data_IF_820765696562
#
_entry.id   IF_820765696562
#
_cell.length_a   1.000
_cell.length_b   1.000
_cell.length_c   1.000
_cell.angle_alpha   90.00
_cell.angle_beta   90.00
_cell.angle_gamma   90.00
#
_symmetry.space_group_name_H-M   'P 1'
#
loop_
_entity.id
_entity.type
_entity.pdbx_description
1 polymer ?
#
# COMPACT_ATOMS: atom_id res chain seq x y z
N UNK A 1 -0.78 -13.05 -25.32
CA UNK A 1 -2.38 -12.77 -25.69
C UNK A 1 -2.75 -11.36 -24.78
N UNK A 2 -2.46 -9.83 -25.03
CA UNK A 2 -2.17 -8.65 -24.34
C UNK A 2 -3.75 -8.00 -24.57
N UNK A 3 -4.31 -9.00 -24.09
CA UNK A 3 -6.27 -8.45 -24.22
C UNK A 3 -6.62 -7.83 -23.75
N UNK A 4 -6.38 -6.71 -22.52
CA UNK A 4 -6.85 -5.76 -21.70
C UNK A 4 -5.59 -4.55 -21.58
N UNK A 5 -6.51 -3.12 -22.12
CA UNK A 5 -5.70 -1.82 -22.16
C UNK A 5 -5.90 -1.16 -23.83
N UNK A 6 -6.79 -1.86 -24.66
CA UNK A 6 -7.11 -0.29 -25.20
C UNK A 6 -7.99 0.62 -24.33
N UNK A 7 -7.50 1.96 -25.09
CA UNK A 7 -8.18 2.85 -24.36
C UNK A 7 -9.67 3.05 -24.65
N UNK A 8 -10.19 1.99 -25.40
CA UNK A 8 -11.81 1.97 -25.54
C UNK A 8 -12.38 0.94 -24.55
N UNK A 9 -11.21 -0.04 -23.72
CA UNK A 9 -11.84 -1.25 -22.79
C UNK A 9 -11.65 -0.54 -21.51
N UNK A 10 -11.35 0.98 -21.46
CA UNK A 10 -11.50 1.42 -19.61
C UNK A 10 -11.91 3.04 -20.27
N UNK A 11 -12.31 3.73 -20.71
CA UNK A 11 -13.25 4.47 -21.37
C UNK A 11 -13.94 4.61 -21.90
N UNK A 12 -15.17 4.63 -21.79
CA UNK A 12 -16.34 4.41 -23.20
C UNK A 12 -16.68 5.93 -23.74
N UNK A 13 -17.07 6.42 -22.46
CA UNK A 13 -17.70 8.16 -23.22
C UNK A 13 -17.26 8.97 -21.74
N UNK A 14 -17.05 10.21 -22.10
CA UNK A 14 -16.46 11.61 -21.24
C UNK A 14 -17.65 11.61 -19.69
N UNK A 15 -18.53 11.28 -20.55
CA UNK A 15 -19.70 10.74 -18.99
C UNK A 15 -19.19 10.69 -17.79
N UNK A 16 -18.55 9.45 -18.53
CA UNK A 16 -18.05 8.14 -17.08
C UNK A 16 -16.58 8.78 -16.08
N UNK A 17 -16.50 10.20 -16.74
CA UNK A 17 -15.60 11.15 -15.51
C UNK A 17 -16.26 11.93 -15.02
N UNK A 18 -18.04 12.54 -14.94
CA UNK A 18 -18.39 13.67 -14.47
C UNK A 18 -17.86 13.49 -12.95
N UNK A 19 -18.47 12.10 -12.51
CA UNK A 19 -18.54 11.81 -10.96
C UNK A 19 -16.96 12.25 -10.43
N UNK A 20 -16.16 11.69 -10.92
CA UNK A 20 -14.69 12.16 -10.09
C UNK A 20 -14.15 13.40 -10.38
N UNK A 21 -14.64 14.50 -11.73
CA UNK A 21 -14.69 15.68 -11.88
C UNK A 21 -14.91 16.33 -10.76
N UNK A 22 -16.44 16.04 -10.20
CA UNK A 22 -17.17 16.66 -9.41
C UNK A 22 -17.13 16.42 -7.87
N UNK A 23 -16.26 15.17 -8.07
CA UNK A 23 -15.49 14.58 -6.66
C UNK A 23 -14.27 15.52 -6.44
N UNK A 24 -13.36 15.73 -7.28
CA UNK A 24 -12.48 16.41 -7.59
C UNK A 24 -12.59 17.85 -7.45
N UNK A 25 -13.33 18.62 -7.96
CA UNK A 25 -13.22 20.10 -8.19
C UNK A 25 -14.21 20.30 -6.34
N UNK A 26 -15.18 19.64 -5.72
CA UNK A 26 -15.25 19.65 -4.22
C UNK A 26 -14.10 19.92 -3.53
N UNK A 27 -13.20 18.73 -3.61
CA UNK A 27 -11.95 18.71 -2.86
C UNK A 27 -10.73 19.45 -2.96
N UNK A 28 -11.08 20.15 -3.83
CA UNK A 28 -10.30 21.73 -4.51
C UNK A 28 -10.85 22.76 -3.63
N UNK A 29 -12.08 23.00 -3.79
CA UNK A 29 -12.95 23.71 -3.13
C UNK A 29 -12.47 23.51 -1.94
N UNK A 30 -12.75 23.05 -1.18
CA UNK A 30 -12.67 22.72 0.09
C UNK A 30 -11.54 22.75 0.99
N UNK A 31 -10.23 22.26 -0.07
CA UNK A 31 -8.78 22.69 0.09
C UNK A 31 -8.70 23.77 0.01
N UNK A 32 -8.65 24.77 -0.86
CA UNK A 32 -8.55 26.14 -0.94
C UNK A 32 -8.71 27.29 0.11
N UNK A 33 -9.54 26.32 1.25
CA UNK A 33 -9.92 27.30 2.48
C UNK A 33 -9.07 26.29 3.39
N UNK A 34 -8.90 24.96 3.35
CA UNK A 34 -7.87 24.38 3.75
C UNK A 34 -7.12 25.13 4.98
N UNK A 35 -6.85 24.20 6.47
CA UNK A 35 -5.88 24.55 7.52
C UNK A 35 -4.59 23.83 7.71
N UNK A 36 -3.40 24.61 8.34
CA UNK A 36 -2.62 23.34 8.72
C UNK A 36 -2.16 22.20 9.61
N UNK A 37 -2.06 21.49 8.90
CA UNK A 37 -2.33 20.21 10.22
C UNK A 37 -1.61 20.60 11.78
N UNK A 38 -1.88 19.52 12.29
CA UNK A 38 -0.71 20.21 13.53
C UNK A 38 -0.18 18.50 13.85
N UNK A 39 1.77 19.35 13.87
CA UNK A 39 1.90 18.61 14.29
C UNK A 39 2.22 17.69 15.42
N UNK A 40 2.78 16.18 15.27
CA UNK A 40 3.20 15.27 16.26
C UNK A 40 2.13 13.73 15.84
N UNK A 41 2.41 12.70 17.09
CA UNK A 41 1.46 11.89 16.66
C UNK A 41 -0.11 11.99 17.08
N UNK A 42 -0.70 11.49 15.88
CA UNK A 42 -2.26 11.29 15.95
C UNK A 42 -2.54 10.69 15.40
N UNK A 43 -3.88 9.98 15.96
CA UNK A 43 -4.96 9.41 15.76
C UNK A 43 -5.54 9.58 13.67
N UNK A 44 -5.13 8.59 13.12
CA UNK A 44 -5.42 8.86 11.68
C UNK A 44 -6.07 7.56 11.08
N UNK A 45 -7.50 8.14 10.08
CA UNK A 45 -7.89 7.16 9.39
C UNK A 45 -7.10 7.43 7.65
N UNK A 46 -6.33 6.43 7.26
CA UNK A 46 -5.28 6.51 6.20
C UNK A 46 -6.09 6.12 5.11
N UNK A 47 -6.59 6.39 4.20
CA UNK A 47 -7.71 5.68 2.86
C UNK A 47 -6.60 4.54 2.26
N UNK A 48 -7.60 3.30 1.49
CA UNK A 48 -6.32 2.53 0.58
C UNK A 48 -5.20 2.95 -0.25
N UNK A 49 -5.78 4.32 -0.65
CA UNK A 49 -4.04 4.92 -1.37
C UNK A 49 -3.04 5.21 -0.85
N UNK A 50 -3.15 5.49 0.54
CA UNK A 50 -1.92 5.83 1.94
C UNK A 50 -1.72 4.27 2.46
N UNK A 51 -2.77 3.36 2.54
CA UNK A 51 -2.41 2.20 3.29
C UNK A 51 -2.23 1.23 2.01
N UNK A 52 -1.84 0.91 1.05
CA UNK A 52 -1.66 0.96 0.20
C UNK A 52 -0.20 1.16 -0.43
N UNK A 53 0.21 1.87 -0.39
CA UNK A 53 1.83 2.68 -0.39
C UNK A 53 2.36 2.70 0.32
N UNK A 54 1.74 2.32 1.95
CA UNK A 54 2.84 1.98 3.27
C UNK A 54 2.78 0.67 3.34
N UNK A 55 2.16 -0.06 2.52
CA UNK A 55 2.18 -1.63 2.49
C UNK A 55 3.18 -2.00 1.03
N UNK A 56 3.13 -0.70 0.28
CA UNK A 56 4.35 -1.21 -0.53
C UNK A 56 5.31 -0.85 -0.36
N UNK A 57 5.81 0.18 -0.27
CA UNK A 57 6.92 0.49 -0.42
C UNK A 57 8.01 0.29 1.05
N UNK A 58 7.08 0.66 2.47
CA UNK A 58 7.58 0.61 3.59
C UNK A 58 7.40 -0.93 4.17
N UNK A 59 7.02 -1.90 3.78
CA UNK A 59 6.77 -3.63 4.01
C UNK A 59 7.25 -3.91 2.85
N UNK A 60 6.30 -3.99 1.76
CA UNK A 60 6.78 -4.83 0.53
C UNK A 60 8.45 -5.01 0.45
N UNK A 61 8.95 -4.03 -0.10
CA UNK A 61 10.49 -3.97 0.15
C UNK A 61 10.89 -4.64 0.71
N UNK A 62 10.84 -4.46 2.08
CA UNK A 62 11.51 -5.48 3.66
C UNK A 62 11.45 -6.54 3.30
N UNK A 63 10.56 -7.40 2.77
CA UNK A 63 10.24 -8.49 2.35
C UNK A 63 10.62 -9.25 1.06
N UNK A 64 11.36 -8.10 0.42
CA UNK A 64 12.05 -8.67 -0.93
C UNK A 64 13.37 -9.76 -0.30
N UNK A 65 13.35 -11.17 -0.68
CA UNK A 65 14.55 -11.86 -0.11
C UNK A 65 16.19 -11.64 -0.21
N UNK A 66 16.40 -10.78 -1.08
CA UNK A 66 17.69 -10.36 -1.51
C UNK A 66 17.88 -9.23 -0.63
N UNK A 67 16.51 -7.85 -0.84
CA UNK A 67 16.92 -6.95 0.39
C UNK A 67 17.22 -7.98 2.42
N UNK A 68 16.17 -8.69 2.39
CA UNK A 68 16.65 -9.41 3.74
C UNK A 68 17.95 -10.25 4.08
N UNK A 69 18.96 -10.92 2.60
CA UNK A 69 19.85 -11.02 2.85
C UNK A 69 20.85 -10.16 2.94
N UNK A 70 20.39 -9.08 2.40
CA UNK A 70 21.03 -7.57 2.36
C UNK A 70 20.68 -6.81 4.31
N UNK A 71 20.72 -7.63 4.77
CA UNK A 71 19.94 -7.15 6.53
C UNK A 71 18.87 -5.81 6.60
N UNK A 72 17.96 -6.34 5.29
CA UNK A 72 16.53 -5.63 5.77
C UNK A 72 16.19 -5.95 7.38
N UNK A 73 15.67 -5.39 7.97
CA UNK A 73 14.65 -5.18 9.22
C UNK A 73 13.61 -6.67 9.32
N UNK A 74 12.93 -6.91 8.13
CA UNK A 74 12.27 -7.94 8.20
C UNK A 74 12.74 -9.48 8.49
N UNK A 75 14.51 -9.31 8.48
CA UNK A 75 15.02 -10.43 8.97
C UNK A 75 14.77 -10.92 10.22
N UNK A 76 14.25 -9.87 11.28
CA UNK A 76 14.24 -10.20 12.60
C UNK A 76 12.76 -10.67 12.79
N UNK A 77 11.65 -10.41 12.49
CA UNK A 77 10.27 -10.12 12.43
C UNK A 77 10.09 -11.66 11.86
N UNK A 78 10.44 -12.69 11.41
CA UNK A 78 10.41 -13.81 10.82
C UNK A 78 9.43 -14.72 11.47
N UNK A 79 8.25 -15.17 11.92
CA UNK A 79 7.39 -16.25 12.57
C UNK A 79 6.97 -15.40 14.21
N UNK A 80 7.28 -13.79 13.96
CA UNK A 80 6.93 -12.92 15.10
C UNK A 80 5.99 -11.91 14.44
N UNK A 81 5.25 -11.70 15.79
CA UNK A 81 4.51 -10.42 15.49
C UNK A 81 4.94 -8.94 14.82
N UNK A 82 4.81 -8.55 13.47
CA UNK A 82 5.37 -7.43 13.29
C UNK A 82 4.27 -6.39 12.84
N UNK A 83 2.81 -6.77 12.91
CA UNK A 83 1.82 -5.69 13.24
C UNK A 83 0.59 -6.36 13.94
N UNK A 84 -0.35 -5.48 13.81
CA UNK A 84 -1.71 -5.68 14.52
C UNK A 84 -2.67 -6.78 14.06
N UNK A 85 -2.76 -7.61 14.92
CA UNK A 85 -3.63 -9.19 14.71
C UNK A 85 -5.05 -8.82 13.34
N UNK A 86 -5.17 -7.60 13.12
CA UNK A 86 -5.85 -7.22 12.19
C UNK A 86 -5.60 -7.22 10.49
N UNK A 87 -4.18 -7.27 10.44
CA UNK A 87 -3.23 -6.73 9.13
C UNK A 87 -3.21 -8.49 8.93
N UNK A 88 -3.65 -8.65 7.72
CA UNK A 88 -2.96 -9.75 6.67
C UNK A 88 -2.40 -8.76 5.44
N UNK A 89 -1.08 -8.88 4.87
CA UNK A 89 -0.16 -8.46 3.65
C UNK A 89 0.15 -9.28 2.20
N UNK A 90 -0.57 -9.44 1.70
CA UNK A 90 -0.70 -10.81 0.73
C UNK A 90 0.21 -9.78 -0.36
N UNK A 91 0.93 -10.16 -1.16
CA UNK A 91 1.54 -9.98 -2.78
C UNK A 91 0.90 -11.14 -3.79
N UNK A 92 -0.42 -10.22 -4.39
CA UNK A 92 -0.90 -11.31 -5.04
C UNK A 92 -0.56 -11.56 -6.47
N UNK A 93 -0.87 -12.66 -6.92
CA UNK A 93 0.15 -13.43 -7.99
C UNK A 93 -0.97 -12.37 -9.24
N UNK A 94 -2.08 -12.67 -9.81
CA UNK A 94 -2.93 -12.72 -10.81
C UNK A 94 -4.32 -11.88 -10.56
N UNK A 95 -4.81 -12.67 -9.03
CA UNK A 95 -6.36 -12.48 -9.12
C UNK A 95 -7.15 -12.59 -7.92
N UNK A 96 -7.86 -11.19 -7.24
CA UNK A 96 -8.63 -11.28 -6.42
C UNK A 96 -9.84 -11.33 -6.29
N UNK A 97 -10.67 -11.97 -5.92
CA UNK A 97 -12.15 -12.27 -6.15
C UNK A 97 -12.52 -12.34 -6.80
N UNK A 98 -12.33 -13.16 -8.10
CA UNK A 98 -12.79 -13.64 -9.40
C UNK A 98 -12.41 -12.45 -10.63
N UNK A 99 -11.63 -11.18 -9.62
CA UNK A 99 -11.24 -10.26 -10.94
C UNK A 99 -9.61 -10.33 -10.44
N UNK A 100 -9.83 -9.59 -11.86
CA UNK A 100 -8.04 -9.75 -12.10
C UNK A 100 -7.43 -8.26 -11.53
N UNK A 101 -5.93 -8.75 -10.88
CA UNK A 101 -5.45 -8.07 -10.28
C UNK A 101 -4.68 -6.70 -11.35
N UNK A 102 -4.37 -5.69 -11.07
CA UNK A 102 -3.82 -4.19 -11.63
C UNK A 102 -2.68 -4.80 -12.41
N UNK A 103 -1.79 -5.42 -12.00
CA UNK A 103 -0.50 -6.03 -12.18
C UNK A 103 -0.74 -7.91 -11.93
N UNK A 104 -1.52 -8.66 -13.07
CA UNK A 104 -1.51 -9.76 -13.01
C UNK A 104 -0.37 -10.43 -13.66
N UNK A 105 0.36 -10.96 -12.92
CA UNK A 105 1.22 -12.16 -12.91
C UNK A 105 1.40 -13.79 -13.14
N UNK A 106 1.42 -14.44 -14.33
CA UNK A 106 0.98 -15.40 -14.04
C UNK A 106 2.22 -16.62 -13.83
N UNK A 107 3.36 -16.23 -14.56
CA UNK A 107 4.84 -16.88 -14.24
C UNK A 107 5.60 -15.62 -14.57
N UNK A 108 6.75 -15.70 -13.67
CA UNK A 108 7.96 -14.77 -13.48
C UNK A 108 9.35 -14.83 -14.55
N UNK A 109 9.85 -13.87 -14.93
CA UNK A 109 10.66 -13.75 -16.05
C UNK A 109 12.03 -14.94 -15.93
N UNK A 110 12.05 -15.55 -14.69
CA UNK A 110 12.64 -17.10 -14.57
C UNK A 110 12.11 -18.21 -14.72
N UNK A 111 10.43 -18.52 -15.43
CA UNK A 111 9.58 -18.94 -15.95
C UNK A 111 8.73 -19.79 -14.68
N UNK A 112 9.02 -19.35 -13.13
CA UNK A 112 8.36 -19.85 -11.98
C UNK A 112 6.70 -19.55 -12.16
N UNK A 113 5.92 -20.47 -11.86
CA UNK A 113 4.64 -19.98 -11.49
C UNK A 113 4.31 -18.98 -10.71
N UNK A 114 3.53 -18.11 -11.09
CA UNK A 114 3.46 -17.25 -9.75
C UNK A 114 2.31 -17.53 -8.76
N UNK A 115 2.54 -17.75 -6.90
CA UNK A 115 1.87 -17.99 -6.47
C UNK A 115 1.61 -16.75 -5.48
N UNK A 116 0.44 -16.34 -4.96
CA UNK A 116 0.08 -15.77 -3.68
C UNK A 116 1.08 -15.62 -2.42
N UNK A 117 1.47 -14.80 -1.90
CA UNK A 117 2.23 -14.93 -0.93
C UNK A 117 2.24 -13.85 -0.01
N UNK A 118 2.05 -14.85 0.83
CA UNK A 118 1.13 -14.38 3.07
C UNK A 118 2.59 -13.79 2.75
N UNK A 119 2.58 -12.58 3.27
CA UNK A 119 4.23 -11.62 3.72
C UNK A 119 3.52 -11.71 5.47
N UNK A 120 2.30 -11.34 5.75
CA UNK A 120 1.68 -10.94 6.65
C UNK A 120 0.51 -11.95 7.50
N UNK A 121 0.91 -12.58 8.19
CA UNK A 121 -0.49 -13.31 8.22
C UNK A 121 -1.01 -13.08 10.01
N UNK A 122 -2.33 -11.88 10.10
CA UNK A 122 -2.42 -11.90 11.16
C UNK A 122 -1.94 -11.10 12.41
N UNK A 123 -0.98 -10.31 11.71
CA UNK A 123 0.23 -9.95 12.17
C UNK A 123 1.38 -10.31 12.79
N UNK A 124 1.35 -11.52 12.07
CA UNK A 124 2.77 -12.53 12.40
C UNK A 124 3.65 -12.72 10.68
N UNK A 125 4.68 -12.09 10.44
CA UNK A 125 5.55 -12.07 9.42
C UNK A 125 5.58 -13.45 8.85
N UNK A 126 4.97 -14.31 7.97
CA UNK A 126 4.95 -15.43 7.30
C UNK A 126 5.78 -15.72 6.65
N UNK A 127 6.43 -15.06 5.48
CA UNK A 127 7.44 -15.07 4.39
C UNK A 127 8.17 -13.86 3.65
N UNK A 128 8.56 -14.10 2.91
CA UNK A 128 9.38 -13.09 1.52
C UNK A 128 9.30 -13.61 0.63
N UNK A 129 9.43 -12.94 -0.48
CA UNK A 129 9.08 -12.84 -1.97
C UNK A 129 10.49 -13.25 -2.35
N UNK A 130 10.11 -14.47 -2.73
CA UNK A 130 11.29 -15.63 -3.30
C UNK A 130 11.45 -15.96 -5.35
N UNK A 131 12.79 -15.34 -5.77
CA UNK A 131 13.77 -16.04 -7.04
C UNK A 131 13.98 -17.50 -6.72
N UNK A 132 14.31 -18.10 -7.84
CA UNK A 132 14.48 -19.39 -7.69
C UNK A 132 16.20 -19.15 -6.38
N UNK A 133 16.92 -18.54 -6.59
CA UNK A 133 18.01 -18.58 -5.82
C UNK A 133 17.76 -18.12 -4.41
N UNK A 134 17.55 -17.44 -4.25
CA UNK A 134 16.94 -16.82 -3.01
C UNK A 134 15.97 -18.22 -2.19
N UNK A 135 15.14 -18.57 -3.29
CA UNK A 135 13.93 -19.77 -2.84
C UNK A 135 15.17 -20.89 -2.25
N UNK A 136 15.96 -21.06 -2.79
CA UNK A 136 17.21 -22.56 -2.65
C UNK A 136 18.02 -22.06 -2.00
N UNK A 137 18.27 -21.00 -1.29
CA UNK A 137 19.36 -20.52 -0.16
C UNK A 137 18.30 -20.34 1.02
N UNK A 138 17.26 -20.08 1.18
CA UNK A 138 15.53 -20.28 2.33
C UNK A 138 15.28 -21.49 2.50
N UNK A 139 15.93 -22.33 1.81
CA UNK A 139 15.22 -24.10 1.59
C UNK A 139 13.61 -23.77 1.27
N UNK A 140 13.22 -23.29 0.68
CA UNK A 140 11.78 -23.00 0.21
C UNK A 140 11.67 -23.41 -1.07
N UNK A 141 10.11 -22.84 -1.77
CA UNK A 141 9.58 -23.09 -3.00
C UNK A 141 9.58 -21.46 -3.41
N UNK A 142 10.01 -21.64 -4.81
CA UNK A 142 10.38 -19.78 -5.64
C UNK A 142 8.75 -19.65 -4.91
N UNK A 143 8.72 -18.23 -5.48
CA UNK A 143 7.07 -17.56 -5.56
C UNK A 143 6.61 -16.96 -6.51
N UNK A 144 7.54 -16.83 -7.48
CA UNK A 144 6.97 -16.04 -9.02
C UNK A 144 7.44 -14.70 -9.07
N UNK A 145 8.42 -14.24 -8.13
CA UNK A 145 8.55 -12.87 -8.18
C UNK A 145 10.13 -12.21 -8.57
N UNK A 146 10.56 -13.06 -9.11
CA UNK A 146 11.57 -12.58 -10.10
C UNK A 146 11.07 -11.61 -11.88
N UNK A 147 11.07 -10.24 -11.31
CA UNK A 147 10.68 -9.36 -12.92
C UNK A 147 12.02 -8.53 -13.08
N UNK A 148 12.49 -8.28 -14.50
CA UNK A 148 12.68 -7.90 -14.96
C UNK A 148 11.68 -7.02 -15.89
N UNK A 149 12.09 -5.73 -15.81
CA UNK A 149 11.53 -4.10 -16.92
C UNK A 149 11.45 -4.25 -18.31
N UNK A 150 13.03 -4.62 -18.72
CA UNK A 150 13.01 -4.97 -20.37
C UNK A 150 13.66 -6.67 -20.47
N UNK A 151 13.89 -6.76 -21.65
CA UNK A 151 14.55 -7.90 -21.86
C UNK A 151 16.17 -8.40 -21.26
N UNK A 152 16.82 -7.20 -21.39
CA UNK A 152 18.26 -6.84 -20.81
C UNK A 152 18.50 -6.89 -19.23
N UNK A 153 17.61 -6.60 -19.32
CA UNK A 153 17.37 -6.53 -17.50
C UNK A 153 17.41 -7.58 -16.51
N UNK A 154 18.80 -7.78 -15.49
CA UNK A 154 18.81 -8.98 -14.63
C UNK A 154 17.14 -9.16 -14.14
N UNK A 155 16.77 -9.83 -14.11
CA UNK A 155 15.42 -10.30 -13.15
C UNK A 155 15.32 -10.12 -11.71
N UNK A 156 15.07 -9.14 -10.82
CA UNK A 156 15.24 -8.88 -9.19
C UNK A 156 13.95 -9.69 -9.16
N UNK A 157 14.19 -9.82 -7.08
CA UNK A 157 13.25 -10.06 -6.56
C UNK A 157 11.66 -8.65 -6.55
N UNK A 158 10.96 -8.98 -7.22
CA UNK A 158 9.88 -7.37 -7.26
C UNK A 158 8.47 -7.96 -6.56
N UNK A 159 7.70 -7.52 -5.60
CA UNK A 159 6.27 -7.14 -5.58
C UNK A 159 5.37 -7.12 -6.91
N UNK A 160 4.29 -7.94 -6.87
CA UNK A 160 3.50 -7.69 -8.10
C UNK A 160 2.09 -6.53 -7.45
N UNK A 161 1.25 -7.29 -6.71
CA UNK A 161 -0.12 -6.60 -6.11
C UNK A 161 0.30 -6.83 -4.57
N UNK A 162 0.58 -5.84 -3.91
CA UNK A 162 0.98 -5.78 -2.66
C UNK A 162 -0.45 -4.95 -1.92
N UNK A 163 -0.84 -5.74 -1.03
CA UNK A 163 -2.12 -5.36 -0.47
C UNK A 163 -2.52 -5.81 0.86
N UNK A 164 -3.06 -4.86 1.14
CA UNK A 164 -3.59 -5.39 2.96
C UNK A 164 -4.97 -6.10 2.79
N UNK A 165 -5.28 -7.22 2.82
CA UNK A 165 -6.76 -7.59 2.86
C UNK A 165 -8.03 -6.94 3.72
N UNK A 166 -9.19 -6.96 2.85
CA UNK A 166 -10.61 -6.01 4.20
C UNK A 166 -10.47 -6.61 5.59
N UNK A 167 -10.86 -5.65 6.30
CA UNK A 167 -11.45 -6.49 7.66
C UNK A 167 -12.60 -6.09 7.79
N UNK A 168 -13.70 -5.58 8.57
CA UNK A 168 -14.84 -5.57 9.27
C UNK A 168 -15.23 -4.49 9.29
N UNK A 169 -14.52 -2.87 9.72
CA UNK A 169 -14.89 -1.88 9.86
C UNK A 169 -15.33 -1.16 9.08
N UNK A 170 -16.43 -0.80 9.23
CA UNK A 170 -17.26 0.68 8.18
C UNK A 170 -16.15 2.14 8.11
N UNK A 171 -15.82 2.92 7.24
CA UNK A 171 -15.60 3.92 7.00
C UNK A 171 -15.47 5.03 7.68
N UNK A 172 -17.58 4.87 7.84
CA UNK A 172 -17.75 5.72 8.45
C UNK A 172 -18.07 5.43 10.63
N UNK A 173 -17.78 4.17 10.72
CA UNK A 173 -17.55 4.32 12.28
C UNK A 173 -16.29 4.47 12.29
N UNK A 174 -15.14 4.55 11.45
CA UNK A 174 -13.42 4.72 11.75
C UNK A 174 -13.67 5.77 11.82
N UNK A 175 -14.31 6.64 10.96
CA UNK A 175 -14.21 8.58 11.47
C UNK A 175 -14.72 8.64 12.75
N UNK A 176 -16.17 8.18 12.91
CA UNK A 176 -16.87 8.37 13.95
C UNK A 176 -16.17 8.46 15.65
N UNK A 177 -15.24 6.82 15.56
CA UNK A 177 -14.58 6.71 16.58
C UNK A 177 -12.98 7.72 17.11
N UNK A 178 -12.95 9.03 16.01
CA UNK A 178 -11.83 9.59 16.40
C UNK A 178 -12.10 10.66 17.22
N UNK A 179 -11.78 11.03 18.04
CA UNK A 179 -12.48 12.62 18.85
C UNK A 179 -11.69 13.53 18.34
N UNK A 180 -10.42 13.55 17.87
CA UNK A 180 -9.33 14.20 17.81
C UNK A 180 -8.21 14.10 16.67
N UNK A 181 -8.47 14.21 15.51
CA UNK A 181 -7.10 13.21 14.44
C UNK A 181 -7.47 13.82 12.68
N UNK A 182 -7.25 12.81 11.94
CA UNK A 182 -6.93 12.95 10.39
C UNK A 182 -7.94 11.78 9.86
N UNK A 183 -8.29 12.58 8.76
CA UNK A 183 -8.69 11.34 7.24
C UNK A 183 -7.64 11.70 6.53
N UNK A 184 -6.96 11.19 6.40
CA UNK A 184 -5.60 11.28 4.95
C UNK A 184 -6.08 10.46 3.81
N UNK A 185 -6.51 11.18 2.64
CA UNK A 185 -7.00 10.74 1.16
C UNK A 185 -5.78 10.15 0.50
N UNK A 186 -5.54 11.55 0.15
CA UNK A 186 -4.15 11.53 -1.11
C UNK A 186 -3.12 11.40 -1.17
N UNK A 187 -2.14 9.89 -1.05
CA UNK A 187 -0.75 10.65 -1.14
C UNK A 187 0.29 11.34 -1.88
N UNK A 188 1.04 11.90 -1.96
CA UNK A 188 1.99 12.43 -3.31
C UNK A 188 3.30 11.67 -3.16
N UNK A 189 4.03 12.05 -3.66
CA UNK A 189 5.82 11.58 -3.51
C UNK A 189 6.26 10.68 -1.69
N UNK A 190 7.00 10.21 -1.79
CA UNK A 190 7.62 10.17 -0.66
C UNK A 190 8.90 8.69 -0.79
N UNK A 191 9.24 8.72 0.24
CA UNK A 191 10.22 7.44 0.42
C UNK A 191 10.35 6.54 1.49
N UNK A 192 10.81 4.70 1.41
CA UNK A 192 10.84 4.17 2.55
C UNK A 192 11.86 3.57 2.35
N UNK A 193 12.73 3.38 3.56
CA UNK A 193 13.70 2.51 3.28
C UNK A 193 13.69 1.26 3.83
N UNK A 194 14.70 0.46 3.81
CA UNK A 194 15.15 -1.09 4.51
C UNK A 194 15.19 -1.38 5.92
N UNK A 195 15.02 -0.40 6.45
CA UNK A 195 14.73 -0.26 8.42
C UNK A 195 13.28 0.08 8.56
N UNK A 196 12.45 0.18 7.19
CA UNK A 196 11.01 0.36 7.65
C UNK A 196 11.01 1.94 7.86
N UNK A 197 11.76 2.81 8.39
CA UNK A 197 11.22 4.55 7.81
C UNK A 197 10.87 4.53 6.57
N UNK A 198 9.97 5.12 7.19
CA UNK A 198 9.07 6.16 5.72
C UNK A 198 8.98 7.46 6.13
N UNK A 199 8.54 7.86 4.43
CA UNK A 199 8.06 9.31 5.12
C UNK A 199 7.10 9.76 3.66
N UNK A 200 5.87 9.88 3.24
CA UNK A 200 5.09 10.45 2.39
C UNK A 200 3.88 11.72 2.61
N UNK A 201 4.53 12.54 1.59
CA UNK A 201 3.29 13.61 1.58
C UNK A 201 1.81 13.51 0.89
N UNK A 202 1.18 14.28 1.82
CA UNK A 202 -0.26 14.11 2.01
C UNK A 202 -0.87 15.33 1.22
N UNK A 203 -1.47 14.96 -0.06
CA UNK A 203 -2.12 16.54 -0.47
C UNK A 203 -3.36 16.70 -0.57
N UNK A 204 -4.72 15.62 0.00
CA UNK A 204 -5.52 15.28 0.36
C UNK A 204 -6.37 14.66 1.93
N UNK A 205 -6.93 15.78 2.29
CA UNK A 205 -7.39 15.20 3.63
C UNK A 205 -8.59 15.97 4.67
N UNK A 206 -8.79 15.54 5.55
CA UNK A 206 -9.57 16.36 6.89
C UNK A 206 -9.51 16.17 8.07
N UNK A 207 -9.66 17.32 8.87
CA UNK A 207 -9.73 17.13 10.17
C UNK A 207 -10.80 15.91 10.45
N UNK A 208 -10.67 15.07 11.61
CA UNK A 208 -11.68 14.88 12.15
C UNK A 208 -11.87 15.57 13.71
N UNK A 209 -12.97 15.42 13.98
CA UNK A 209 -13.23 16.87 15.43
C UNK A 209 -14.44 15.64 15.66
N UNK A 210 -14.51 15.15 16.86
CA UNK A 210 -16.07 14.59 17.53
C UNK A 210 -16.20 13.45 16.39
N UNK A 211 -15.69 12.97 15.78
CA UNK A 211 -16.52 11.74 15.16
C UNK A 211 -17.10 12.03 13.93
N UNK A 212 -16.15 13.49 13.46
CA UNK A 212 -16.81 14.25 12.19
C UNK A 212 -15.93 14.66 11.37
N UNK A 213 -16.04 14.59 9.82
CA UNK A 213 -15.03 15.15 8.93
C UNK A 213 -15.43 17.03 9.25
N UNK A 214 -13.92 17.47 9.98
CA UNK A 214 -14.25 18.73 9.58
C UNK A 214 -13.67 19.93 8.33
N UNK A 215 -12.89 20.73 8.34
CA UNK A 215 -12.21 21.43 7.74
C UNK A 215 -11.25 20.70 6.67
N UNK A 216 -10.74 20.61 5.32
CA UNK A 216 -10.05 19.94 4.61
C UNK A 216 -8.50 20.42 5.35
N UNK A 217 -7.33 19.70 4.77
CA UNK A 217 -6.17 20.46 5.68
C UNK A 217 -5.09 20.42 4.37
N UNK A 218 -4.23 21.11 4.25
CA UNK A 218 -3.68 21.76 3.10
C UNK A 218 -2.20 20.30 3.34
N UNK A 219 -1.64 21.03 2.54
CA UNK A 219 -0.52 19.85 2.00
C UNK A 219 0.41 19.30 3.34
N UNK A 220 0.55 18.00 3.93
CA UNK A 220 1.55 17.86 5.31
C UNK A 220 2.32 16.84 4.24
N UNK A 221 3.03 16.25 5.71
CA UNK A 221 3.68 14.96 5.31
C UNK A 221 3.19 13.76 6.34
N UNK A 222 3.64 12.79 6.29
CA UNK A 222 3.54 11.65 7.42
C UNK A 222 4.69 10.85 7.37
N UNK A 223 5.27 10.46 8.65
CA UNK A 223 6.40 9.22 8.78
C UNK A 223 6.55 8.83 9.77
N UNK A 224 7.43 7.58 10.01
CA UNK A 224 7.24 6.72 11.31
C UNK A 224 8.37 5.62 10.65
N UNK A 225 7.98 4.45 11.65
CA UNK A 225 8.57 3.08 11.31
C UNK A 225 7.30 2.42 10.85
N UNK A 226 7.62 1.66 9.68
CA UNK A 226 5.74 1.04 9.19
C UNK A 226 5.30 -0.09 9.90
N UNK A 227 6.05 -0.47 10.28
CA UNK A 227 6.43 -1.84 11.33
C UNK A 227 5.50 -1.59 12.72
N UNK A 228 6.24 -0.38 13.62
CA UNK A 228 4.97 0.40 14.47
C UNK A 228 4.01 0.86 13.78
N UNK A 229 3.62 0.91 13.03
CA UNK A 229 2.82 2.08 12.41
C UNK A 229 1.38 0.57 12.15
N UNK A 230 2.10 -0.18 11.54
CA UNK A 230 1.14 -1.60 11.29
C UNK A 230 0.60 -2.20 12.66
N UNK A 231 1.60 -2.10 13.91
CA UNK A 231 1.32 -2.58 15.12
C UNK A 231 -0.01 -1.66 15.28
N UNK A 232 0.10 -0.34 15.54
CA UNK A 232 -1.08 0.57 16.04
C UNK A 232 -2.11 0.17 15.28
N UNK A 233 -2.45 -0.66 14.35
CA UNK A 233 -3.65 -0.38 13.46
C UNK A 233 -4.89 -1.28 14.53
N UNK A 234 -5.90 -0.17 14.63
CA UNK A 234 -7.01 -0.54 15.82
C UNK A 234 -8.46 -1.08 14.97
N UNK A 235 -8.36 -0.06 13.71
CA UNK A 235 -9.84 -0.39 13.05
C UNK A 235 -9.15 -1.21 11.23
N UNK A 236 -9.73 -2.13 10.50
CA UNK A 236 -9.26 -1.94 8.94
C UNK A 236 -10.59 -2.39 7.92
N UNK A 237 -10.88 -1.34 7.09
CA UNK A 237 -12.05 -0.97 6.40
C UNK A 237 -12.40 -2.58 5.83
N UNK A 238 -13.82 -2.80 5.08
CA UNK A 238 -13.77 -4.01 4.72
C UNK A 238 -14.19 -3.85 3.26
N UNK A 239 -13.62 -1.95 2.83
CA UNK A 239 -13.51 -1.65 1.33
C UNK A 239 -11.90 -2.25 0.63
N UNK A 240 -12.40 -3.63 -0.35
CA UNK A 240 -10.89 -3.32 -1.09
C UNK A 240 -11.21 -2.13 -2.12
N UNK A 241 -9.82 -1.68 -2.38
CA UNK A 241 -9.63 -0.90 -3.17
C UNK A 241 -7.85 -1.03 -4.18
N UNK A 242 -8.43 -0.89 -5.04
CA UNK A 242 -6.90 -1.18 -5.88
C UNK A 242 -6.90 -0.28 -7.04
N UNK A 243 -5.42 0.42 -6.46
CA UNK A 243 -4.32 1.16 -7.06
C UNK A 243 -3.19 1.15 -8.46
N UNK A 244 -3.38 0.88 -9.76
CA UNK A 244 -2.40 1.02 -10.53
C UNK A 244 -1.33 2.58 -10.00
N UNK A 245 -0.65 1.92 -9.08
CA UNK A 245 -0.49 3.38 -8.54
C UNK A 245 1.39 4.00 -9.18
N UNK A 246 1.46 2.95 -10.28
CA UNK A 246 2.38 3.66 -10.82
C UNK A 246 3.75 2.64 -11.21
N UNK A 247 5.07 2.66 -10.72
CA UNK A 247 6.41 2.68 -11.14
C UNK A 247 7.43 2.63 -10.14
N UNK A 248 7.46 1.36 -9.80
CA UNK A 248 8.29 0.84 -8.57
C UNK A 248 9.98 0.94 -8.70
N UNK A 249 10.52 1.39 -8.23
CA UNK A 249 12.36 1.56 -8.83
C UNK A 249 13.10 0.56 -7.56
N UNK A 250 13.43 -0.18 -8.02
CA UNK A 250 14.74 -1.15 -7.55
C UNK A 250 15.61 -0.97 -8.71
N UNK A 251 16.67 -0.21 -8.45
CA UNK A 251 17.78 -0.67 -10.12
C UNK A 251 16.97 -0.81 -11.39
N UNK A 252 15.56 -1.01 -11.13
CA UNK A 252 14.98 -0.64 -12.40
C UNK A 252 13.64 -0.55 -11.83
N UNK A 253 12.71 0.08 -13.13
CA UNK A 253 11.37 1.06 -12.76
C UNK A 253 10.22 -0.38 -13.37
N UNK A 254 9.25 -1.05 -12.58
CA UNK A 254 8.82 -1.37 -13.06
C UNK A 254 6.96 -1.34 -12.42
N UNK A 255 5.99 -1.27 -13.58
CA UNK A 255 4.92 -1.60 -13.14
C UNK A 255 4.38 -2.84 -11.83
N UNK A 256 3.84 -1.88 -10.90
CA UNK A 256 3.01 -2.65 -10.00
C UNK A 256 1.65 -2.56 -9.50
N UNK A 257 0.87 -3.01 -8.30
CA UNK A 257 -0.37 -3.12 -8.29
C UNK A 257 -0.56 -2.69 -6.79
N UNK A 258 -1.32 -2.00 -6.16
CA UNK A 258 -0.90 -1.27 -4.96
C UNK A 258 -2.80 -1.66 -4.36
N UNK A 259 -2.80 -2.40 -3.13
CA UNK A 259 -4.62 -2.40 -2.68
C UNK A 259 -4.12 -1.91 -1.14
N UNK A 260 -5.98 -2.32 -1.23
CA UNK A 260 -6.13 -2.72 0.31
C UNK A 260 -7.44 -1.88 1.02
N UNK A 261 -7.60 -1.83 2.14
CA UNK A 261 -8.69 -1.17 2.85
C UNK A 261 -8.24 0.16 3.65
N UNK A 262 -9.00 1.06 3.55
CA UNK A 262 -8.79 1.97 4.47
C UNK A 262 -7.90 1.35 6.50
N UNK A 263 -7.24 2.03 7.06
CA UNK A 263 -7.15 1.29 8.00
C UNK A 263 -6.95 2.64 9.16
N UNK A 264 -7.15 2.25 10.39
CA UNK A 264 -7.15 3.22 11.27
C UNK A 264 -5.93 3.20 12.48
N UNK A 265 -4.87 4.09 12.25
CA UNK A 265 -3.50 3.70 13.28
C UNK A 265 -3.28 5.44 13.62
N UNK A 266 -2.05 5.26 14.53
CA UNK A 266 -1.33 6.50 15.13
C UNK A 266 -0.05 6.92 14.04
N UNK A 267 0.07 7.91 13.66
CA UNK A 267 0.96 7.99 12.59
C UNK A 267 1.36 9.68 13.17
N UNK A 268 2.83 9.77 12.78
CA UNK A 268 3.61 11.18 12.97
C UNK A 268 2.74 12.29 12.28
N UNK A 269 2.32 13.30 12.00
CA UNK A 269 2.11 14.13 11.14
C UNK A 269 2.69 15.52 10.74
N UNK A 270 3.91 15.48 9.89
CA UNK A 270 4.42 17.08 9.83
C UNK A 270 3.75 18.26 9.51
N UNK A 271 4.07 18.74 10.66
CA UNK A 271 3.33 20.49 10.79
C UNK A 271 3.42 21.12 9.77
N UNK A 272 3.48 22.83 10.12
CA UNK A 272 3.68 23.63 9.10
C UNK A 272 5.42 23.57 8.51
#
# INVERSE_FOLDING_TARGET
TGGLGQFEDNFSAPADLYTMIDELYEHLVKKSEGVYAEAGLKECVMNAALAGILAHEAIGHTTEADLVLGGSVAGDYLGKQAASPLVTLVDIAHSYDGKHCPMPIYIDDEGTTARDVVVIEQGVLKGYMHNKQSARHFGVKPTGNARAYQYMDEPLIRMRNTAILPGASKLADMIASIENGYYLIKPSNGQADTTSEFMFGVVLGYEIKNGKLGRAIKDTTISGVAFDVLQNVSMVSDEMKWSCAGMCGKKQVIPVGMGGPAIKTKINIGGR
#
